data_IF_466813640357
#
_entry.id   IF_466813640357
#
_cell.length_a   1.000
_cell.length_b   1.000
_cell.length_c   1.000
_cell.angle_alpha   90.00
_cell.angle_beta   90.00
_cell.angle_gamma   90.00
#
_symmetry.space_group_name_H-M   'P 1'
#
loop_
_entity.id
_entity.type
_entity.pdbx_description
1 polymer ?
#
# COMPACT_ATOMS: atom_id res chain seq x y z
N UNK A 1 -5.75 0.32 17.75
CA UNK A 1 -6.71 -0.60 17.03
C UNK A 1 -5.71 0.15 15.59
N UNK A 2 -5.44 -0.85 14.22
CA UNK A 2 -4.91 -0.59 13.29
C UNK A 2 -5.63 0.00 12.32
N UNK A 3 -5.57 1.22 11.01
CA UNK A 3 -6.87 1.16 10.42
C UNK A 3 -6.96 0.28 9.63
N UNK A 4 -8.07 -0.54 9.17
CA UNK A 4 -8.31 -1.32 8.56
C UNK A 4 -8.15 -1.05 6.59
N UNK A 5 -8.15 0.27 6.32
CA UNK A 5 -7.59 0.41 5.09
C UNK A 5 -6.01 1.26 5.35
N UNK A 6 -5.51 1.07 5.76
CA UNK A 6 -3.84 0.95 5.82
C UNK A 6 -3.22 -0.68 5.53
N UNK A 7 -2.26 -0.16 4.71
CA UNK A 7 -1.16 -1.87 3.98
C UNK A 7 -0.18 -1.51 4.04
N UNK A 8 0.29 -0.44 5.00
CA UNK A 8 1.64 -0.64 4.94
C UNK A 8 2.76 -0.07 3.77
N UNK A 9 3.53 -1.06 3.53
CA UNK A 9 4.69 -1.12 2.85
C UNK A 9 4.22 -1.93 1.57
N UNK A 10 2.96 -1.59 0.57
CA UNK A 10 2.49 -2.28 -0.38
C UNK A 10 3.34 -1.63 -1.87
N UNK A 11 3.34 -1.87 -3.01
CA UNK A 11 4.00 -1.07 -4.07
C UNK A 11 2.64 -0.81 -4.76
N UNK A 12 3.33 0.67 -5.29
CA UNK A 12 2.07 1.01 -6.68
C UNK A 12 1.23 0.22 -7.03
N UNK A 13 2.18 -0.94 -7.21
CA UNK A 13 1.48 -2.03 -8.43
C UNK A 13 0.10 -2.63 -7.99
N UNK A 14 0.49 -3.30 -6.63
CA UNK A 14 -0.70 -3.98 -5.34
C UNK A 14 -1.55 -2.96 -5.49
N UNK A 15 -0.94 -1.51 -4.97
CA UNK A 15 -2.11 -0.53 -4.39
C UNK A 15 -3.01 -0.27 -5.87
N UNK A 16 -2.84 -0.32 -6.95
CA UNK A 16 -3.43 0.14 -8.06
C UNK A 16 -4.50 -1.34 -8.20
N UNK A 17 -4.11 -2.55 -7.95
CA UNK A 17 -4.88 -3.67 -8.47
C UNK A 17 -5.76 -3.90 -7.35
N UNK A 18 -5.58 -3.21 -6.15
CA UNK A 18 -6.88 -3.40 -5.03
C UNK A 18 -7.88 -2.83 -5.06
N UNK A 19 -7.32 -1.15 -5.71
CA UNK A 19 -8.61 -0.35 -6.16
C UNK A 19 -8.96 -0.37 -7.25
N UNK A 20 -8.56 -0.82 -8.44
CA UNK A 20 -8.95 -1.71 -9.73
C UNK A 20 -9.99 -2.83 -9.76
N UNK A 21 -9.98 -3.81 -8.76
CA UNK A 21 -10.74 -4.85 -8.12
C UNK A 21 -12.02 -4.63 -7.13
N UNK A 22 -11.66 -3.01 -6.89
CA UNK A 22 -12.83 -2.86 -6.29
C UNK A 22 -13.46 -2.04 -7.13
N UNK A 23 -12.98 -1.08 -8.16
CA UNK A 23 -13.75 -0.66 -9.45
C UNK A 23 -15.17 0.44 -8.81
N UNK A 24 -14.84 1.03 -7.83
CA UNK A 24 -15.75 1.82 -7.41
C UNK A 24 -15.00 3.56 -7.14
N UNK A 25 -15.68 4.71 -7.91
CA UNK A 25 -15.09 6.17 -7.79
C UNK A 25 -15.35 6.26 -6.51
N UNK A 26 -14.43 6.80 -5.55
CA UNK A 26 -13.86 7.18 -4.75
C UNK A 26 -13.56 5.93 -3.47
N UNK A 27 -13.28 5.15 -4.46
CA UNK A 27 -12.41 3.49 -3.76
C UNK A 27 -11.13 4.13 -2.98
N UNK A 28 -10.26 3.77 -1.64
CA UNK A 28 -9.15 4.51 -1.45
C UNK A 28 -8.70 3.67 -0.24
N UNK A 29 -7.25 3.64 -0.11
CA UNK A 29 -6.43 3.00 0.57
C UNK A 29 -5.11 3.57 1.20
N UNK A 30 -4.72 3.56 2.42
CA UNK A 30 -3.16 4.48 2.31
C UNK A 30 -2.20 3.53 2.83
N UNK A 31 -1.24 3.99 2.13
CA UNK A 31 0.27 3.16 2.12
C UNK A 31 1.59 3.65 2.55
N UNK A 32 2.39 3.03 3.00
CA UNK A 32 3.65 4.00 3.24
C UNK A 32 4.50 4.03 1.41
N UNK A 33 5.33 5.07 1.23
CA UNK A 33 5.70 5.75 0.14
C UNK A 33 6.72 5.51 0.29
N UNK A 34 6.75 4.45 -1.38
CA UNK A 34 7.90 3.58 -1.72
C UNK A 34 9.70 4.84 -2.27
N UNK A 35 8.69 5.67 -2.14
CA UNK A 35 10.08 6.79 -2.59
C UNK A 35 10.52 7.86 -1.77
N UNK A 36 9.88 7.65 -0.41
CA UNK A 36 10.08 8.87 0.53
C UNK A 36 9.79 8.46 1.60
N UNK A 37 10.92 7.92 2.65
CA UNK A 37 10.84 7.27 3.97
C UNK A 37 10.19 8.29 5.14
N UNK A 38 9.19 7.28 5.72
CA UNK A 38 8.17 8.56 6.77
C UNK A 38 7.06 8.97 6.19
N UNK A 39 6.84 9.01 4.82
CA UNK A 39 5.69 9.34 3.96
C UNK A 39 4.75 8.73 3.54
N UNK A 40 3.41 9.05 3.92
CA UNK A 40 2.35 8.09 4.02
C UNK A 40 1.35 8.54 2.37
N UNK A 41 0.85 7.57 1.85
CA UNK A 41 0.06 8.16 0.05
C UNK A 41 -1.40 7.93 0.91
N UNK A 42 -2.19 8.57 0.34
CA UNK A 42 -3.73 8.31 0.24
C UNK A 42 -3.63 8.16 -1.50
N UNK A 43 -4.12 7.05 -1.68
CA UNK A 43 -4.27 6.32 -2.93
C UNK A 43 -6.36 6.43 -3.17
N UNK A 44 -6.40 7.26 -4.17
CA UNK A 44 -7.88 7.07 -4.42
C UNK A 44 -8.12 7.32 -5.67
N UNK A 45 -9.31 5.96 -6.30
CA UNK A 45 -9.61 5.75 -7.62
C UNK A 45 -10.76 6.52 -8.00
N UNK A 46 -10.49 7.08 -8.88
CA UNK A 46 -11.48 8.21 -10.06
C UNK A 46 -11.21 8.23 -11.16
N UNK A 47 -12.95 7.65 -12.17
CA UNK A 47 -12.16 7.80 -13.74
C UNK A 47 -10.99 6.42 -14.16
N UNK A 48 -11.14 5.08 -13.34
CA UNK A 48 -10.07 4.18 -13.73
C UNK A 48 -8.62 4.71 -13.77
N UNK A 49 -8.42 5.66 -12.97
CA UNK A 49 -7.25 6.29 -12.37
C UNK A 49 -6.92 6.69 -11.03
N UNK A 50 -5.60 6.17 -10.84
CA UNK A 50 -5.28 5.89 -9.21
C UNK A 50 -4.74 7.60 -8.88
N UNK A 51 -5.41 8.08 -8.12
CA UNK A 51 -4.83 9.98 -7.65
C UNK A 51 -3.72 9.37 -6.65
N UNK A 52 -2.92 10.03 -6.01
CA UNK A 52 -1.99 9.65 -5.16
C UNK A 52 -1.56 10.62 -4.38
N UNK A 53 -1.96 11.34 -3.44
CA UNK A 53 -1.36 12.05 -2.37
C UNK A 53 -0.84 12.23 -0.94
N UNK A 54 0.11 12.61 -0.80
CA UNK A 54 1.59 12.01 0.06
C UNK A 54 0.70 13.02 1.46
N UNK A 55 0.73 12.44 1.97
CA UNK A 55 0.85 12.61 3.92
C UNK A 55 1.90 12.37 4.60
N UNK A 56 2.28 14.02 5.16
CA UNK A 56 3.21 13.93 5.62
C UNK A 56 3.45 14.02 7.04
N UNK A 57 3.93 13.43 8.20
CA UNK A 57 3.72 13.66 10.04
C UNK A 57 4.80 14.63 10.05
N UNK A 58 4.34 15.85 10.78
CA UNK A 58 4.94 16.76 11.62
C UNK A 58 5.72 16.63 12.95
N UNK A 59 6.68 17.08 12.88
CA UNK A 59 7.36 16.59 14.23
C UNK A 59 6.44 17.09 15.62
N UNK A 60 5.48 17.93 15.62
CA UNK A 60 4.72 17.64 16.67
C UNK A 60 3.33 16.26 16.70
N UNK A 61 3.32 15.69 15.80
CA UNK A 61 2.89 14.65 15.95
C UNK A 61 1.54 14.25 14.63
N UNK A 62 1.22 15.84 13.81
CA UNK A 62 0.22 15.89 13.54
C UNK A 62 0.41 15.65 12.14
N UNK A 63 -0.92 15.68 10.86
CA UNK A 63 -0.72 14.97 9.40
C UNK A 63 -0.70 15.90 8.89
N UNK A 64 -0.02 16.26 7.53
CA UNK A 64 -0.64 17.32 6.58
C UNK A 64 -0.67 16.45 5.18
N UNK A 65 -1.81 16.58 4.19
CA UNK A 65 -2.13 16.32 2.92
C UNK A 65 -1.54 17.14 2.11
N UNK A 66 -0.75 16.56 1.03
CA UNK A 66 0.05 17.75 -0.53
C UNK A 66 -1.70 17.70 -0.97
N UNK A 67 -2.29 18.16 -1.38
CA UNK A 67 -3.61 18.70 -2.33
C UNK A 67 -3.57 19.41 -3.49
N UNK A 68 -4.00 19.42 -4.39
CA UNK A 68 -4.31 20.88 -5.27
C UNK A 68 -4.41 21.96 -4.35
N UNK A 69 -3.61 23.12 -5.08
CA UNK A 69 -3.13 24.66 -4.35
C UNK A 69 -4.68 25.36 -4.07
N UNK A 70 -5.71 24.54 -3.98
CA UNK A 70 -7.10 25.58 -3.92
C UNK A 70 -7.53 25.22 -2.61
N UNK A 71 -7.09 23.88 -2.26
CA UNK A 71 -7.72 23.47 -1.20
C UNK A 71 -6.99 24.11 0.58
N UNK A 72 -7.51 24.06 1.81
CA UNK A 72 -7.11 24.83 2.89
C UNK A 72 -6.04 23.77 3.23
N UNK A 73 -4.93 24.44 3.59
CA UNK A 73 -3.49 23.42 4.11
C UNK A 73 -4.26 23.26 5.69
N UNK A 74 -4.93 22.27 6.18
CA UNK A 74 -5.13 21.64 7.31
C UNK A 74 -3.97 20.26 8.15
N UNK A 75 -3.93 20.84 9.39
CA UNK A 75 -3.12 19.98 10.45
C UNK A 75 -4.06 19.06 11.10
N UNK A 76 -4.20 17.55 10.86
CA UNK A 76 -4.68 16.82 11.19
C UNK A 76 -4.13 15.85 12.53
N UNK A 77 -4.99 16.03 13.29
CA UNK A 77 -4.16 15.26 14.84
C UNK A 77 -3.70 13.77 14.67
N UNK A 78 -4.93 12.76 14.07
CA UNK A 78 -4.79 11.59 13.42
C UNK A 78 -4.86 11.47 12.45
N UNK A 79 -4.65 10.79 11.57
CA UNK A 79 -4.94 9.64 10.16
C UNK A 79 -6.40 9.24 9.82
N UNK A 80 -6.75 8.96 11.51
CA UNK A 80 -8.49 9.12 11.90
C UNK A 80 -9.10 10.36 11.37
N UNK A 81 -8.96 11.51 11.76
CA UNK A 81 -9.30 12.70 11.58
C UNK A 81 -9.32 13.24 10.25
N UNK A 82 -7.88 12.94 9.85
CA UNK A 82 -7.65 13.00 8.27
C UNK A 82 -8.55 12.80 7.15
N UNK A 83 -9.03 11.38 7.27
CA UNK A 83 -9.78 10.56 6.24
C UNK A 83 -10.81 11.05 6.68
N UNK A 84 -11.44 11.40 7.61
CA UNK A 84 -12.73 11.50 8.28
C UNK A 84 -13.39 13.26 7.47
N UNK A 85 -12.18 13.72 7.44
CA UNK A 85 -12.26 15.37 6.88
C UNK A 85 -12.70 14.90 5.07
N UNK A 86 -11.71 14.03 4.94
CA UNK A 86 -11.59 14.09 2.77
C UNK A 86 -12.75 12.91 2.68
N UNK A 87 -13.38 12.15 3.44
CA UNK A 87 -14.98 11.96 3.50
C UNK A 87 -16.11 13.02 2.77
N UNK A 88 -15.85 14.14 3.04
CA UNK A 88 -16.67 15.11 2.74
C UNK A 88 -16.57 15.82 1.53
N UNK A 89 -17.42 16.05 0.75
CA UNK A 89 -16.76 16.61 -0.30
C UNK A 89 -16.33 17.85 -0.59
N UNK A 90 -15.67 18.36 -1.65
CA UNK A 90 -15.28 19.68 -1.99
C UNK A 90 -13.52 20.16 -0.93
N UNK A 91 -13.08 19.13 -0.54
CA UNK A 91 -12.02 19.20 0.33
C UNK A 91 -10.71 18.75 -0.30
N UNK A 92 -10.75 19.41 -1.52
CA UNK A 92 -9.26 19.18 -2.55
C UNK A 92 -9.37 18.12 -3.01
N UNK A 93 -9.44 17.01 -2.44
CA UNK A 93 -9.71 15.26 -3.29
C UNK A 93 -10.24 15.64 -4.88
N UNK A 94 -10.06 14.66 -5.70
CA UNK A 94 -10.30 14.74 -7.06
C UNK A 94 -11.75 14.01 -7.21
N UNK A 95 -11.87 13.32 -6.04
CA UNK A 95 -13.38 12.81 -5.37
C UNK A 95 -13.64 13.02 -3.63
N UNK A 96 -14.04 12.40 -2.80
CA UNK A 96 -14.41 12.59 -1.80
C UNK A 96 -14.36 11.02 -1.59
N UNK A 97 -13.93 10.40 -0.45
CA UNK A 97 -13.69 9.75 -0.01
C UNK A 97 -15.10 8.78 0.43
N UNK A 98 -15.30 7.32 -0.32
CA UNK A 98 -16.08 6.66 -0.22
C UNK A 98 -15.88 5.24 0.51
N UNK A 99 -15.26 4.26 -0.18
CA UNK A 99 -15.10 3.13 -0.37
C UNK A 99 -14.03 2.74 0.44
N UNK A 100 -13.65 2.73 1.72
CA UNK A 100 -12.84 1.87 2.32
C UNK A 100 -12.02 0.64 1.21
N UNK A 101 -10.70 0.88 0.67
CA UNK A 101 -10.10 -1.14 0.47
C UNK A 101 -9.56 -1.21 1.78
N UNK A 102 -10.08 -2.34 2.33
CA UNK A 102 -9.60 -2.66 3.51
C UNK A 102 -8.05 -4.18 3.60
N UNK A 103 -7.23 -4.24 4.16
CA UNK A 103 -6.41 -5.30 4.30
C UNK A 103 -6.82 -6.20 4.25
N UNK A 104 -6.83 -7.68 3.61
CA UNK A 104 -7.61 -8.86 4.02
C UNK A 104 -6.01 -9.37 4.49
N UNK A 105 -6.16 -10.04 5.49
CA UNK A 105 -5.46 -10.42 6.51
C UNK A 105 -4.45 -11.80 5.93
N UNK A 106 -4.92 -12.34 4.59
CA UNK A 106 -3.71 -13.88 4.02
C UNK A 106 -2.94 -12.42 2.95
N UNK A 107 -2.40 -11.39 3.29
CA UNK A 107 -1.32 -11.16 2.44
C UNK A 107 0.04 -10.54 3.47
N UNK A 108 -0.27 -10.89 4.33
CA UNK A 108 1.10 -10.61 4.84
C UNK A 108 2.65 -11.91 4.71
N UNK A 109 2.01 -12.91 3.80
CA UNK A 109 3.48 -13.93 3.89
C UNK A 109 3.59 -13.76 2.64
N UNK A 110 4.17 -12.76 1.80
CA UNK A 110 5.38 -12.83 1.15
C UNK A 110 5.98 -11.45 0.20
N UNK A 111 6.42 -11.50 1.19
CA UNK A 111 8.08 -10.42 1.05
C UNK A 111 9.57 -10.74 2.31
N UNK A 112 9.94 -11.92 2.25
CA UNK A 112 10.53 -13.01 2.02
C UNK A 112 11.69 -13.05 0.62
N UNK A 113 12.00 -12.17 0.34
CA UNK A 113 13.18 -12.42 -0.54
C UNK A 113 14.46 -12.53 0.66
N UNK A 114 14.80 -13.76 0.86
CA UNK A 114 15.78 -14.32 1.32
C UNK A 114 16.21 -15.10 -0.03
N UNK A 115 17.24 -15.20 -0.89
CA UNK A 115 17.99 -15.74 -1.37
C UNK A 115 18.88 -16.49 -0.37
N UNK A 116 18.53 -17.46 -0.26
CA UNK A 116 19.54 -18.76 0.65
C UNK A 116 19.60 -19.36 -1.03
N UNK A 117 21.08 -19.21 -0.98
CA UNK A 117 22.02 -20.28 -2.15
C UNK A 117 22.18 -21.56 -1.32
N UNK A 118 21.75 -22.75 -1.37
CA UNK A 118 22.09 -23.98 -0.87
C UNK A 118 20.89 -25.19 -0.20
N UNK A 119 20.06 -25.22 -1.16
CA UNK A 119 19.51 -26.59 -0.87
C UNK A 119 20.35 -27.42 -1.42
N UNK A 120 21.11 -28.22 -0.78
CA UNK A 120 21.52 -29.63 -0.90
C UNK A 120 20.57 -30.68 -1.45
N UNK A 121 19.99 -30.75 -2.58
CA UNK A 121 19.49 -31.96 -2.64
C UNK A 121 20.27 -33.71 -2.44
N UNK A 122 19.87 -34.03 -0.65
CA UNK A 122 20.37 -35.47 -0.59
C UNK A 122 19.63 -36.08 -2.25
N UNK A 123 20.39 -36.73 -2.88
CA UNK A 123 20.05 -37.50 -3.97
C UNK A 123 19.90 -38.94 -2.86
N UNK A 124 18.97 -39.81 -2.70
CA UNK A 124 18.93 -41.49 -2.65
C UNK A 124 19.96 -42.28 -3.33
N UNK A 125 20.42 -43.45 -2.93
CA UNK A 125 21.70 -43.80 -3.24
C UNK A 125 21.34 -44.60 -3.95
N UNK A 126 20.00 -44.99 -4.78
CA UNK A 126 19.57 -45.60 -5.77
C UNK A 126 19.83 -45.06 -7.25
N UNK A 127 20.36 -43.84 -7.67
CA UNK A 127 20.80 -43.85 -9.07
C UNK A 127 22.21 -44.05 -9.24
N UNK A 128 22.65 -44.40 -8.65
CA UNK A 128 24.46 -44.95 -8.73
C UNK A 128 24.23 -46.03 -10.07
N UNK A 129 24.28 -45.46 -11.66
CA UNK A 129 24.72 -46.29 -12.85
C UNK A 129 26.03 -46.78 -12.68
N UNK A 130 27.38 -47.73 -12.06
CA UNK A 130 28.11 -48.23 -12.45
C UNK A 130 29.00 -48.41 -14.18
N UNK A 131 29.20 -47.46 -14.26
CA UNK A 131 29.76 -47.07 -15.42
C UNK A 131 30.99 -48.55 -15.51
N UNK A 132 31.47 -49.48 -15.72
CA UNK A 132 32.79 -50.09 -15.67
C UNK A 132 33.31 -49.59 -16.95
N UNK A 133 34.43 -49.24 -17.08
CA UNK A 133 35.55 -48.96 -17.71
C UNK A 133 35.97 -50.10 -19.11
N UNK A 134 35.67 -49.83 -20.08
CA UNK A 134 36.60 -50.76 -20.93
C UNK A 134 38.31 -51.18 -20.75
#
# INVERSE_FOLDING_TARGET
MELQYFHGNITKEICEELLSRKGKNGSFLLRDSESIPGVLCLCVLYEQLVYTYRIFKKHNGHYMIQTSERGPKQDFRTLKDLVANYEKPNQGLVIHLCYPVNRTEFHQGSQHHHEDPGEYVEIEDEDYIDVEPE
#
